data_IF_090286689754
#
_entry.id   IF_090286689754
#
_cell.length_a   1.000
_cell.length_b   1.000
_cell.length_c   1.000
_cell.angle_alpha   90.00
_cell.angle_beta   90.00
_cell.angle_gamma   90.00
#
_symmetry.space_group_name_H-M   'P 1'
#
loop_
_entity.id
_entity.type
_entity.pdbx_description
1 polymer ?
#
# COMPACT_ATOMS: atom_id res chain seq x y z
N UNK A 1 -13.05 21.63 2.20
CA UNK A 1 -14.13 20.38 1.32
C UNK A 1 -14.53 19.85 2.60
N UNK A 2 -16.11 19.32 2.35
CA UNK A 2 -16.90 18.68 3.46
C UNK A 2 -16.42 17.47 3.68
N UNK A 3 -15.97 16.56 3.50
CA UNK A 3 -15.92 15.21 3.38
C UNK A 3 -13.89 14.91 2.80
N UNK A 4 -12.95 15.83 2.65
CA UNK A 4 -11.80 15.73 2.85
C UNK A 4 -11.59 14.82 4.32
N UNK A 5 -10.55 13.82 3.82
CA UNK A 5 -9.71 13.05 5.04
C UNK A 5 -9.35 14.08 5.56
N UNK A 6 -9.41 14.01 7.10
CA UNK A 6 -8.84 15.19 7.98
C UNK A 6 -7.71 14.62 8.85
N UNK A 7 -6.49 14.56 9.26
CA UNK A 7 -6.12 13.70 10.47
C UNK A 7 -6.96 14.16 11.73
N UNK A 8 -6.61 12.89 12.81
CA UNK A 8 -7.52 13.36 14.07
C UNK A 8 -6.10 13.18 15.24
N UNK A 9 -5.33 12.59 14.89
CA UNK A 9 -4.16 12.77 15.87
C UNK A 9 -2.87 14.01 15.71
N UNK A 10 -2.21 14.47 16.41
CA UNK A 10 -1.13 15.50 16.47
C UNK A 10 -0.02 14.62 15.75
N UNK A 11 0.19 13.66 15.53
CA UNK A 11 1.15 12.83 14.59
C UNK A 11 0.50 12.39 13.15
N UNK A 12 -0.61 12.66 13.53
CA UNK A 12 -1.20 12.47 12.13
C UNK A 12 -1.35 13.74 11.10
N UNK A 13 -1.30 14.46 12.05
CA UNK A 13 -0.87 16.14 11.35
C UNK A 13 0.13 16.50 10.51
N UNK A 14 0.72 15.80 11.60
CA UNK A 14 2.11 15.99 10.94
C UNK A 14 2.43 15.26 9.52
N UNK A 15 2.34 14.10 9.79
CA UNK A 15 2.35 13.25 8.65
C UNK A 15 1.73 13.76 7.32
N UNK A 16 0.43 14.07 7.65
CA UNK A 16 -0.92 14.67 6.70
C UNK A 16 0.48 15.89 6.06
N UNK A 17 0.48 16.66 6.74
CA UNK A 17 0.88 18.41 6.45
C UNK A 17 2.06 17.91 5.51
N UNK A 18 3.55 16.54 5.95
CA UNK A 18 4.11 16.36 5.52
C UNK A 18 4.51 15.70 3.75
N UNK A 19 2.96 14.70 3.95
CA UNK A 19 2.53 14.65 2.59
C UNK A 19 1.70 15.77 1.60
N UNK A 20 1.19 16.51 2.35
CA UNK A 20 0.64 17.74 1.44
C UNK A 20 1.84 18.81 0.91
N UNK A 21 3.42 18.69 1.63
CA UNK A 21 4.43 19.40 1.25
C UNK A 21 5.05 18.74 -0.02
N UNK A 22 5.13 17.76 -0.42
CA UNK A 22 5.52 16.94 -1.54
C UNK A 22 4.36 16.83 -2.99
N UNK A 23 3.22 17.17 -2.34
CA UNK A 23 2.37 16.77 -4.17
C UNK A 23 2.59 17.13 -5.59
N UNK A 24 3.32 19.05 -5.10
CA UNK A 24 3.35 19.01 -6.07
C UNK A 24 4.53 19.13 -6.69
N UNK A 25 5.43 18.62 -6.27
CA UNK A 25 6.99 17.92 -6.67
C UNK A 25 6.53 16.62 -6.97
N UNK A 26 6.02 15.87 -6.51
CA UNK A 26 5.76 14.40 -7.16
C UNK A 26 5.01 14.56 -8.71
N UNK A 27 3.84 15.33 -8.33
CA UNK A 27 3.02 15.85 -9.62
C UNK A 27 4.08 16.17 -11.17
N UNK A 28 4.88 17.00 -10.59
CA UNK A 28 5.94 17.71 -11.82
C UNK A 28 6.52 16.62 -12.81
N UNK A 29 6.98 15.62 -11.61
CA UNK A 29 7.58 13.84 -12.40
C UNK A 29 7.09 12.94 -12.69
N UNK A 30 5.75 12.86 -12.25
CA UNK A 30 4.84 11.60 -12.61
C UNK A 30 5.01 11.43 -13.73
N UNK A 31 4.55 12.14 -14.72
CA UNK A 31 4.25 11.87 -16.28
C UNK A 31 5.56 11.70 -16.62
N UNK A 32 6.67 11.93 -16.62
CA UNK A 32 8.12 11.32 -17.01
C UNK A 32 8.78 9.95 -16.42
N UNK A 33 8.17 9.78 -15.07
CA UNK A 33 8.83 8.68 -14.72
C UNK A 33 7.62 7.44 -14.76
N UNK A 34 6.29 7.60 -15.53
CA UNK A 34 5.50 7.09 -16.33
C UNK A 34 5.92 6.60 -17.65
N UNK A 35 6.27 7.22 -18.57
CA UNK A 35 6.20 7.26 -19.80
C UNK A 35 7.77 6.73 -19.87
N UNK A 36 8.92 7.15 -18.73
CA UNK A 36 10.08 5.97 -18.76
C UNK A 36 9.75 4.35 -18.05
N UNK A 37 8.71 4.46 -17.74
CA UNK A 37 8.32 2.93 -17.21
C UNK A 37 9.06 2.76 -15.93
N UNK A 38 9.31 3.91 -15.02
CA UNK A 38 10.82 3.70 -14.33
C UNK A 38 10.64 4.50 -12.99
N UNK A 39 11.05 3.81 -11.95
CA UNK A 39 10.70 4.72 -10.60
C UNK A 39 11.92 5.77 -10.31
N UNK A 40 11.32 7.23 -10.12
CA UNK A 40 12.15 8.22 -9.60
C UNK A 40 12.49 8.52 -8.28
N UNK A 41 13.96 8.22 -8.21
CA UNK A 41 14.67 7.96 -6.92
C UNK A 41 14.81 9.62 -5.82
N UNK A 42 14.64 10.39 -6.44
CA UNK A 42 14.19 11.83 -6.56
C UNK A 42 12.68 11.92 -5.81
N UNK A 43 12.05 11.59 -6.18
CA UNK A 43 10.87 11.53 -5.39
C UNK A 43 10.91 10.90 -3.89
N UNK A 44 11.61 9.54 -3.90
CA UNK A 44 11.80 8.98 -2.39
C UNK A 44 12.84 10.15 -1.78
N UNK A 45 13.77 10.75 -2.31
CA UNK A 45 14.44 11.82 -1.73
C UNK A 45 13.62 12.94 -0.78
N UNK A 46 12.90 13.08 -1.72
CA UNK A 46 11.82 14.53 -1.41
C UNK A 46 10.73 13.76 0.20
N UNK A 47 10.27 12.59 -0.21
CA UNK A 47 9.59 11.63 0.66
C UNK A 47 10.15 11.91 2.05
N UNK A 48 11.40 11.15 1.85
CA UNK A 48 12.39 11.36 2.95
C UNK A 48 12.69 12.63 3.52
N UNK A 49 12.64 13.95 2.86
CA UNK A 49 13.39 14.65 3.91
C UNK A 49 12.25 15.71 4.34
N UNK A 50 10.68 14.93 3.71
CA UNK A 50 9.50 15.70 4.82
C UNK A 50 9.20 14.96 5.81
N UNK A 51 10.29 13.52 6.30
CA UNK A 51 10.38 12.90 7.58
C UNK A 51 9.11 11.58 7.14
N UNK A 52 8.83 11.38 5.59
CA UNK A 52 7.22 10.69 5.54
C UNK A 52 7.84 8.91 5.72
N UNK A 53 9.02 8.90 5.23
CA UNK A 53 9.56 7.38 5.96
C UNK A 53 9.91 7.13 6.89
N UNK A 54 9.99 7.83 7.82
CA UNK A 54 10.22 7.60 8.92
C UNK A 54 8.56 7.72 9.80
N UNK A 55 7.14 7.90 9.43
CA UNK A 55 6.22 8.21 9.89
C UNK A 55 5.62 7.26 11.11
N UNK A 56 6.04 6.12 10.66
CA UNK A 56 6.14 5.07 12.08
C UNK A 56 7.05 4.69 13.06
N UNK A 57 8.28 5.53 12.91
CA UNK A 57 9.12 5.20 13.91
C UNK A 57 8.78 5.84 15.10
N UNK A 58 8.96 5.47 16.21
CA UNK A 58 8.85 6.48 17.02
C UNK A 58 9.69 7.74 17.71
N UNK A 59 8.91 8.33 17.83
CA UNK A 59 9.51 9.76 18.19
C UNK A 59 10.66 9.98 18.84
N UNK A 60 10.86 8.98 19.68
CA UNK A 60 12.19 9.10 20.65
C UNK A 60 13.17 8.48 19.75
N UNK A 61 12.94 7.73 18.54
CA UNK A 61 13.76 7.41 17.63
C UNK A 61 13.95 8.22 16.55
N UNK A 62 13.46 9.79 16.58
CA UNK A 62 13.41 10.37 15.74
C UNK A 62 12.62 10.28 14.41
N UNK A 63 11.21 9.56 14.44
CA UNK A 63 10.39 9.46 13.84
C UNK A 63 8.86 10.53 14.48
N UNK A 64 7.52 10.20 13.25
CA UNK A 64 6.69 11.11 13.49
C UNK A 64 5.34 10.22 14.85
N UNK A 65 6.11 8.94 14.87
CA UNK A 65 5.36 8.02 16.03
C UNK A 65 3.82 8.18 15.48
N UNK A 66 3.98 7.50 14.43
CA UNK A 66 2.13 7.82 13.42
C UNK A 66 1.28 6.08 14.47
N UNK A 67 0.62 6.01 14.66
CA UNK A 67 -0.43 4.74 14.79
C UNK A 67 -1.55 4.69 14.41
N UNK A 68 -2.24 5.72 14.19
CA UNK A 68 -3.66 5.89 13.29
C UNK A 68 -3.56 5.61 12.51
N UNK A 69 -4.47 4.37 12.20
CA UNK A 69 -4.68 3.53 10.44
C UNK A 69 -5.35 5.11 9.73
N UNK A 70 -6.45 5.35 10.57
CA UNK A 70 -7.27 6.93 10.06
C UNK A 70 -6.00 7.65 9.06
N UNK A 71 -5.61 8.06 9.77
CA UNK A 71 -4.43 9.48 9.82
C UNK A 71 -3.35 9.00 8.53
N UNK A 72 -3.10 7.54 8.45
CA UNK A 72 -2.38 7.04 7.76
C UNK A 72 -3.07 7.06 6.21
N UNK A 73 -4.28 6.67 6.26
CA UNK A 73 -5.01 6.49 4.60
C UNK A 73 -4.91 8.26 4.24
N UNK A 74 -5.31 9.05 5.47
CA UNK A 74 -5.29 10.70 4.99
C UNK A 74 -4.26 10.68 4.08
N UNK A 75 -2.88 10.67 4.81
CA UNK A 75 -2.01 11.17 4.18
C UNK A 75 -1.91 10.52 2.88
N UNK A 76 -1.59 9.16 2.69
CA UNK A 76 -1.81 8.32 1.68
C UNK A 76 -2.75 8.53 0.73
N UNK A 77 -3.84 9.59 1.06
CA UNK A 77 -4.85 10.44 -0.12
C UNK A 77 -4.05 11.59 -0.72
N UNK A 78 -2.96 12.39 0.25
CA UNK A 78 -2.25 13.30 -0.17
C UNK A 78 -1.05 13.00 -1.34
N UNK A 79 -0.27 11.58 -0.63
CA UNK A 79 0.62 11.20 -1.76
C UNK A 79 0.01 10.74 -2.90
N UNK A 80 -1.13 10.08 -3.20
CA UNK A 80 -1.68 9.19 -4.44
C UNK A 80 -2.42 10.77 -4.76
N UNK A 81 -2.64 11.80 -4.88
CA UNK A 81 -3.12 13.42 -5.35
C UNK A 81 -1.77 13.61 -5.91
N UNK A 82 -0.82 13.15 -5.50
CA UNK A 82 1.09 13.90 -6.26
C UNK A 82 1.11 12.67 -7.32
N UNK A 83 1.57 11.57 -7.01
CA UNK A 83 1.61 10.39 -8.03
C UNK A 83 1.18 8.78 -7.29
N UNK A 84 0.50 8.35 -7.65
CA UNK A 84 0.14 7.04 -7.37
C UNK A 84 1.21 5.85 -7.24
N UNK A 85 1.98 5.93 -7.94
CA UNK A 85 2.96 5.02 -8.09
C UNK A 85 3.69 5.09 -7.00
N UNK A 86 4.42 6.19 -6.99
CA UNK A 86 4.95 6.99 -5.15
C UNK A 86 4.58 6.25 -4.19
N UNK A 87 3.54 6.32 -4.50
CA UNK A 87 2.17 6.31 -3.24
C UNK A 87 2.04 4.89 -2.75
N UNK A 88 2.57 4.37 -3.63
CA UNK A 88 2.15 2.74 -3.41
C UNK A 88 3.26 1.60 -3.19
N UNK A 89 4.13 2.36 -3.76
CA UNK A 89 5.80 2.02 -3.42
C UNK A 89 5.78 2.73 -1.45
N UNK A 90 5.87 3.60 -1.45
CA UNK A 90 6.08 4.17 -0.13
C UNK A 90 4.90 3.21 0.97
N UNK A 91 3.62 3.17 0.80
CA UNK A 91 3.14 2.48 1.24
C UNK A 91 3.66 0.90 1.74
N UNK A 92 4.30 0.25 1.13
CA UNK A 92 5.20 -1.19 1.43
C UNK A 92 6.16 -0.71 2.35
N UNK A 93 6.96 0.04 2.33
CA UNK A 93 7.73 0.76 3.53
C UNK A 93 7.03 0.76 4.92
N UNK A 94 6.34 1.93 5.09
CA UNK A 94 5.32 2.51 5.95
C UNK A 94 4.89 1.36 6.64
N UNK A 95 3.86 -0.08 5.64
CA UNK A 95 3.85 -1.63 6.57
C UNK A 95 4.90 -2.39 7.36
N UNK A 96 5.82 -2.36 6.39
CA UNK A 96 6.33 -2.96 7.32
C UNK A 96 7.52 -2.56 8.41
N UNK A 97 7.33 -0.80 8.50
CA UNK A 97 7.81 0.07 9.45
C UNK A 97 6.73 -0.03 10.58
N UNK A 98 5.67 0.04 10.26
CA UNK A 98 4.43 0.10 11.30
C UNK A 98 4.63 -1.31 12.04
N UNK A 99 5.18 -2.31 11.68
CA UNK A 99 4.78 -4.09 11.75
C UNK A 99 6.38 -4.19 12.82
N UNK A 100 7.53 -3.11 12.33
CA UNK A 100 8.54 -2.84 13.54
C UNK A 100 8.43 -2.01 14.43
N UNK A 101 7.55 -1.30 14.36
CA UNK A 101 6.90 -0.24 15.60
C UNK A 101 6.38 -1.31 16.49
N UNK A 102 5.62 -1.80 16.12
CA UNK A 102 4.44 -2.70 17.16
C UNK A 102 5.51 -3.72 17.64
N UNK A 103 6.67 -4.21 17.16
CA UNK A 103 7.16 -5.24 17.73
C UNK A 103 8.38 -4.73 18.48
N UNK A 104 8.63 -3.78 18.58
CA UNK A 104 9.32 -2.52 19.16
C UNK A 104 9.04 -2.38 20.36
N UNK A 105 7.46 -1.77 20.25
CA UNK A 105 6.48 -1.91 21.96
C UNK A 105 6.49 -3.03 22.59
N UNK A 106 6.27 -4.50 21.68
CA UNK A 106 6.15 -5.64 22.51
C UNK A 106 7.41 -5.53 23.58
N UNK A 107 8.94 -5.50 22.56
CA UNK A 107 9.58 -5.64 23.25
C UNK A 107 9.94 -5.12 24.35
N UNK A 108 9.49 -3.54 24.56
CA UNK A 108 9.81 -2.92 25.40
C UNK A 108 9.30 -3.34 26.37
N UNK A 109 7.71 -3.72 26.31
CA UNK A 109 7.12 -4.48 27.18
C UNK A 109 7.89 -5.06 28.43
N UNK A 110 7.90 -6.11 27.44
CA UNK A 110 9.12 -7.53 27.90
C UNK A 110 10.11 -7.68 28.26
N UNK A 111 10.98 -6.15 28.45
CA UNK A 111 12.17 -5.99 28.68
C UNK A 111 13.17 -6.50 27.81
N UNK A 112 12.89 -6.88 26.92
CA UNK A 112 13.69 -7.31 25.65
C UNK A 112 15.11 -6.51 24.95
N UNK A 113 15.81 -6.25 26.24
CA UNK A 113 16.77 -4.33 25.62
C UNK A 113 17.22 -5.52 24.17
N UNK A 114 18.14 -5.92 24.15
CA UNK A 114 18.40 -7.00 22.81
C UNK A 114 17.75 -6.15 21.43
N UNK A 115 16.54 -6.89 21.65
CA UNK A 115 15.13 -6.87 20.41
C UNK A 115 15.29 -5.18 20.05
N UNK A 116 15.09 -4.22 21.65
CA UNK A 116 14.85 -2.36 21.59
C UNK A 116 16.20 -2.52 20.88
N UNK A 117 17.17 -2.61 21.21
CA UNK A 117 18.33 -1.91 20.73
C UNK A 117 18.85 -2.01 18.74
N UNK A 118 18.64 -3.53 18.81
CA UNK A 118 18.40 -4.23 17.04
C UNK A 118 17.19 -3.07 16.20
N UNK A 119 16.17 -2.94 17.18
CA UNK A 119 15.47 -2.73 15.86
C UNK A 119 15.23 -0.49 16.65
N UNK A 120 15.86 -0.06 17.19
CA UNK A 120 16.21 1.51 17.47
C UNK A 120 17.14 1.34 16.16
N UNK A 121 18.62 1.13 15.92
CA UNK A 121 19.22 0.97 14.77
C UNK A 121 18.83 0.77 13.68
N UNK A 122 17.73 0.17 13.35
CA UNK A 122 17.15 -0.16 12.39
C UNK A 122 16.05 1.33 12.43
N UNK A 123 15.78 1.99 12.85
CA UNK A 123 15.07 2.96 13.03
C UNK A 123 15.92 4.25 12.83
N UNK A 124 16.92 4.29 13.42
CA UNK A 124 18.37 4.62 12.90
C UNK A 124 18.51 5.04 11.47
N UNK A 125 18.58 3.70 11.02
CA UNK A 125 18.90 3.89 9.58
C UNK A 125 17.70 4.23 8.33
N UNK A 126 16.33 4.09 8.98
CA UNK A 126 14.96 4.57 8.19
C UNK A 126 15.19 5.96 8.39
N UNK A 127 15.60 6.61 9.55
CA UNK A 127 15.77 8.54 9.83
C UNK A 127 16.67 8.44 8.71
N UNK A 128 17.58 7.86 8.58
CA UNK A 128 18.84 8.52 8.11
C UNK A 128 18.69 8.55 6.27
N UNK A 129 17.87 7.51 5.93
CA UNK A 129 17.30 6.96 4.25
C UNK A 129 18.28 5.79 4.30
N UNK A 130 19.35 5.11 4.92
CA UNK A 130 19.77 4.38 4.71
C UNK A 130 18.68 2.77 4.32
N UNK A 131 17.92 2.60 4.95
CA UNK A 131 17.28 1.97 5.18
C UNK A 131 15.61 2.09 4.48
N UNK A 132 15.11 1.64 3.17
CA UNK A 132 14.12 1.47 2.49
C UNK A 132 13.61 0.11 2.36
N UNK A 133 12.35 -0.15 2.90
CA UNK A 133 12.16 -1.55 2.79
C UNK A 133 10.89 -1.86 1.75
N UNK A 134 11.38 -2.60 0.32
CA UNK A 134 10.13 -3.15 -0.20
C UNK A 134 9.21 -4.44 0.32
N UNK A 135 8.58 -4.86 0.06
CA UNK A 135 7.62 -6.03 0.54
C UNK A 135 6.66 -6.58 -0.33
N UNK A 136 6.90 -7.71 -0.12
CA UNK A 136 5.84 -8.56 -0.85
C UNK A 136 5.39 -9.55 -0.42
N UNK A 137 3.97 -10.59 -0.96
CA UNK A 137 3.77 -12.00 -0.65
C UNK A 137 3.58 -13.02 -1.66
N UNK A 138 3.02 -11.89 -2.67
CA UNK A 138 2.79 -12.48 -4.11
C UNK A 138 4.15 -13.51 -4.53
N UNK A 139 3.38 -14.26 -5.23
CA UNK A 139 3.88 -14.95 -6.13
C UNK A 139 3.11 -15.93 -7.45
N UNK A 140 3.71 -16.29 -8.13
CA UNK A 140 3.17 -16.84 -9.62
C UNK A 140 2.48 -17.79 -9.62
N UNK A 141 1.15 -18.26 -9.45
CA UNK A 141 0.47 -19.39 -9.31
C UNK A 141 -0.34 -19.99 -7.80
N UNK A 142 0.00 -19.19 -7.04
CA UNK A 142 -0.55 -19.55 -6.07
C UNK A 142 -1.48 -18.47 -4.76
N UNK A 143 -1.55 -18.38 -3.64
CA UNK A 143 -1.57 -17.40 -3.35
C UNK A 143 -1.08 -17.05 -1.92
N UNK A 144 -1.10 -16.25 -1.26
CA UNK A 144 -0.44 -15.88 0.34
C UNK A 144 -0.53 -16.91 1.12
N UNK A 145 -1.83 -17.70 1.13
CA UNK A 145 -1.31 -18.89 2.21
C UNK A 145 -0.55 -20.10 1.82
N UNK A 146 -0.42 -20.25 0.71
CA UNK A 146 0.57 -21.27 -0.14
C UNK A 146 1.79 -20.76 -0.53
N UNK A 147 2.41 -19.90 -0.21
CA UNK A 147 3.80 -19.37 -0.64
C UNK A 147 4.67 -20.39 -1.05
N UNK A 148 5.20 -21.15 -2.36
CA UNK A 148 6.25 -21.71 -2.63
C UNK A 148 7.62 -21.05 -2.68
N UNK A 149 7.60 -19.90 -2.67
CA UNK A 149 9.14 -19.19 -1.85
C UNK A 149 9.44 -20.08 -0.89
N UNK A 150 10.63 -21.15 -0.39
CA UNK A 150 10.81 -22.27 0.85
C UNK A 150 11.75 -21.33 1.58
N UNK A 151 11.96 -21.86 2.45
CA UNK A 151 13.65 -22.06 3.37
C UNK A 151 13.63 -23.09 3.83
N UNK A 152 14.58 -23.88 3.60
CA UNK A 152 14.92 -25.55 3.81
C UNK A 152 16.10 -25.18 5.13
N UNK A 153 16.37 -26.00 5.80
CA UNK A 153 17.21 -26.01 7.15
C UNK A 153 18.28 -26.37 6.24
N UNK A 154 19.29 -25.88 6.50
CA UNK A 154 21.16 -26.22 6.19
C UNK A 154 22.16 -25.95 7.77
N UNK A 155 23.04 -26.66 7.92
CA UNK A 155 23.47 -26.16 8.64
C UNK A 155 24.06 -24.56 8.75
N UNK A 156 24.32 -24.49 10.05
CA UNK A 156 24.12 -22.81 10.34
C UNK A 156 22.82 -21.67 10.27
N UNK A 157 21.89 -22.16 9.66
CA UNK A 157 20.58 -21.70 9.15
C UNK A 157 19.64 -22.21 7.95
N UNK A 158 19.37 -21.09 7.39
CA UNK A 158 18.35 -21.35 6.17
C UNK A 158 19.11 -21.86 4.84
N UNK A 159 18.33 -22.28 3.83
CA UNK A 159 18.90 -21.90 2.70
C UNK A 159 17.38 -21.60 2.02
N UNK A 160 16.93 -20.13 1.33
CA UNK A 160 16.13 -19.76 0.48
C UNK A 160 16.65 -20.07 -1.15
N UNK A 161 15.13 -20.54 -1.53
CA UNK A 161 14.50 -20.64 -3.26
C UNK A 161 13.68 -19.90 -3.06
N UNK A 162 12.98 -19.67 -4.57
CA UNK A 162 11.68 -19.45 -4.78
C UNK A 162 11.73 -17.66 -5.81
N UNK A 163 10.66 -17.18 -6.47
CA UNK A 163 10.18 -16.25 -6.73
C UNK A 163 9.24 -15.54 -6.74
N UNK A 164 9.27 -14.01 -6.03
CA UNK A 164 8.33 -13.28 -5.54
C UNK A 164 7.95 -11.89 -7.12
N UNK A 165 6.99 -12.04 -7.12
CA UNK A 165 6.66 -11.15 -8.20
C UNK A 165 5.91 -9.79 -6.95
N UNK A 166 5.28 -8.62 -7.73
CA UNK A 166 4.73 -7.41 -7.46
C UNK A 166 5.82 -6.66 -6.52
N UNK A 167 6.85 -6.89 -6.68
CA UNK A 167 8.08 -6.33 -5.01
C UNK A 167 7.91 -5.12 -5.11
N UNK A 168 6.71 -4.25 -5.33
CA UNK A 168 6.89 -2.65 -5.66
C UNK A 168 7.86 -1.61 -4.44
N UNK A 169 8.36 -0.94 -5.28
CA UNK A 169 9.48 0.15 -4.64
C UNK A 169 11.31 -0.52 -4.53
N UNK A 170 11.13 -2.08 -5.37
CA UNK A 170 12.45 -3.10 -4.97
C UNK A 170 13.40 -2.06 -6.03
N UNK A 171 13.33 -1.37 -6.91
CA UNK A 171 14.68 -0.52 -7.69
C UNK A 171 15.25 0.48 -6.80
N UNK A 172 14.10 1.34 -5.38
CA UNK A 172 14.58 1.94 -4.55
C UNK A 172 15.02 1.46 -3.33
N UNK A 173 14.51 0.24 -3.00
CA UNK A 173 14.79 -0.50 -1.93
C UNK A 173 16.52 -1.10 -1.71
N UNK A 174 16.57 -0.82 -0.16
CA UNK A 174 17.49 -1.65 0.86
C UNK A 174 17.23 -3.00 1.00
N UNK A 175 16.13 -3.21 1.17
CA UNK A 175 15.86 -4.46 2.27
C UNK A 175 14.23 -4.91 1.24
N UNK A 176 14.14 -6.21 1.54
CA UNK A 176 12.64 -7.03 0.90
C UNK A 176 12.58 -7.30 2.20
N UNK A 177 11.17 -7.30 2.68
CA UNK A 177 10.38 -8.02 2.82
C UNK A 177 9.22 -9.08 3.00
N UNK A 178 9.01 -10.06 2.92
CA UNK A 178 8.75 -11.33 2.75
C UNK A 178 7.87 -12.42 3.79
N UNK A 179 7.31 -12.99 2.85
CA UNK A 179 6.64 -14.22 3.57
C UNK A 179 7.42 -15.85 2.77
N UNK A 180 7.46 -16.71 3.24
CA UNK A 180 7.98 -17.52 2.87
C UNK A 180 7.56 -19.32 3.29
N UNK A 181 7.92 -20.15 2.68
CA UNK A 181 7.29 -21.64 3.87
C UNK A 181 8.29 -22.28 3.88
N UNK A 182 8.35 -22.22 5.49
CA UNK A 182 9.21 -22.74 6.49
C UNK A 182 9.29 -24.39 5.88
N UNK A 183 10.10 -25.76 5.50
CA UNK A 183 10.16 -26.84 5.14
C UNK A 183 10.21 -27.81 6.22
N UNK A 184 9.02 -28.31 6.83
CA UNK A 184 8.99 -29.86 7.47
C UNK A 184 9.65 -29.06 9.15
N UNK A 185 9.18 -28.09 9.87
CA UNK A 185 9.22 -27.48 10.94
C UNK A 185 8.02 -27.31 11.92
N UNK A 186 6.91 -27.78 10.92
CA UNK A 186 5.68 -27.72 12.01
C UNK A 186 5.72 -28.86 12.49
N UNK A 187 4.45 -28.75 13.62
CA UNK A 187 4.39 -29.99 14.25
C UNK A 187 3.87 -31.44 13.47
N UNK A 188 4.43 -32.32 13.54
CA UNK A 188 4.54 -33.98 12.76
C UNK A 188 5.07 -33.64 11.48
N UNK A 189 6.15 -32.44 11.50
CA UNK A 189 6.88 -32.32 10.25
C UNK A 189 6.11 -31.77 9.27
N UNK A 190 5.25 -30.84 9.51
CA UNK A 190 4.40 -30.03 8.70
C UNK A 190 5.30 -28.65 8.25
N UNK A 191 4.65 -27.74 7.40
CA UNK A 191 5.10 -26.84 6.66
C UNK A 191 4.61 -25.78 7.66
N UNK A 192 5.44 -24.54 7.92
CA UNK A 192 5.25 -23.56 8.47
C UNK A 192 5.09 -22.06 7.18
N UNK A 193 4.33 -21.04 7.33
CA UNK A 193 4.51 -19.71 6.52
C UNK A 193 5.34 -19.14 7.76
N UNK A 194 6.61 -18.70 7.26
CA UNK A 194 7.19 -17.35 7.90
C UNK A 194 7.88 -16.42 7.58
N UNK A 195 8.39 -15.55 7.60
CA UNK A 195 8.73 -14.41 7.39
C UNK A 195 10.25 -13.88 7.58
N UNK A 196 10.47 -13.22 6.37
CA UNK A 196 11.88 -13.14 6.41
C UNK A 196 12.30 -11.27 6.30
N UNK A 197 13.19 -10.59 6.89
CA UNK A 197 13.85 -9.55 5.96
C UNK A 197 15.17 -9.44 5.62
N UNK A 198 15.74 -9.04 4.14
CA UNK A 198 17.20 -9.20 3.92
C UNK A 198 17.68 -7.97 3.16
N UNK A 199 18.76 -7.79 3.08
CA UNK A 199 19.22 -7.02 2.44
C UNK A 199 19.31 -7.41 1.16
N UNK A 200 18.93 -6.35 0.38
CA UNK A 200 18.68 -7.06 -1.67
C UNK A 200 20.28 -7.03 -2.44
N UNK A 201 21.10 -6.84 -1.50
CA UNK A 201 22.77 -7.33 -1.55
C UNK A 201 23.17 -8.46 -1.59
N UNK A 202 22.08 -9.21 -0.29
CA UNK A 202 22.68 -10.56 -0.16
C UNK A 202 22.45 -11.39 -1.20
N UNK A 203 23.70 -12.41 -1.45
CA UNK A 203 23.70 -12.86 -2.35
C UNK A 203 23.04 -13.99 -3.00
N UNK A 204 22.62 -14.06 -3.85
CA UNK A 204 21.46 -15.31 -4.54
C UNK A 204 20.29 -14.49 -4.04
N UNK A 205 20.23 -13.17 -3.88
CA UNK A 205 19.03 -12.36 -4.28
C UNK A 205 18.99 -11.43 -5.34
N UNK A 206 18.02 -11.57 -6.42
CA UNK A 206 18.65 -11.73 -7.83
C UNK A 206 17.26 -10.31 -8.23
N UNK A 207 17.16 -9.19 -8.01
CA UNK A 207 16.47 -8.09 -8.47
C UNK A 207 15.96 -8.26 -9.85
N UNK A 208 14.53 -7.95 -10.77
CA UNK A 208 14.50 -8.43 -12.02
C UNK A 208 14.43 -7.06 -12.19
N UNK A 209 14.64 -7.02 -13.79
CA UNK A 209 14.01 -5.85 -14.59
C UNK A 209 12.76 -6.01 -15.68
N UNK A 210 11.61 -6.01 -15.20
CA UNK A 210 10.78 -7.39 -15.93
C UNK A 210 9.46 -6.42 -15.34
N UNK A 211 8.97 -5.21 -14.74
CA UNK A 211 7.46 -4.68 -14.77
C UNK A 211 7.32 -3.65 -16.19
N UNK A 212 6.38 -4.55 -16.56
CA UNK A 212 5.66 -3.97 -17.80
C UNK A 212 4.02 -4.08 -17.42
N UNK A 213 3.73 -3.05 -16.97
CA UNK A 213 2.19 -3.09 -16.54
C UNK A 213 1.63 -2.09 -17.03
N UNK A 214 0.43 -2.29 -17.31
CA UNK A 214 -0.70 -1.03 -18.27
C UNK A 214 -0.65 0.30 -17.39
N UNK A 215 -0.48 0.25 -16.07
CA UNK A 215 -0.44 1.56 -15.33
C UNK A 215 -0.13 1.67 -13.73
N UNK A 216 0.52 2.13 -12.76
CA UNK A 216 1.35 2.47 -12.06
C UNK A 216 3.14 1.87 -12.68
N UNK A 217 3.14 2.34 -13.35
CA UNK A 217 4.69 1.75 -14.48
C UNK A 217 5.88 2.59 -13.99
N UNK A 218 5.82 3.90 -12.93
CA UNK A 218 6.96 4.32 -12.14
C UNK A 218 6.65 3.22 -10.35
N UNK A 219 6.19 2.38 -10.20
CA UNK A 219 5.90 2.02 -8.78
C UNK A 219 7.07 0.69 -8.54
N UNK A 220 7.80 0.20 -9.42
CA UNK A 220 8.94 -0.39 -9.98
C UNK A 220 8.91 -1.61 -8.88
N UNK A 221 7.64 -2.15 -9.76
CA UNK A 221 7.16 -3.61 -8.95
C UNK A 221 7.65 -4.79 -9.41
N UNK A 222 8.77 -4.77 -9.93
CA UNK A 222 9.80 -5.77 -10.19
C UNK A 222 9.68 -7.43 -9.74
N UNK A 223 9.90 -8.43 -10.05
CA UNK A 223 10.43 -9.96 -9.68
C UNK A 223 11.56 -9.76 -8.73
N UNK A 224 11.68 -10.37 -7.93
CA UNK A 224 12.80 -10.84 -7.49
C UNK A 224 12.69 -12.69 -7.16
N UNK A 225 13.95 -13.02 -7.95
CA UNK A 225 14.41 -14.62 -7.59
C UNK A 225 15.73 -14.76 -6.97
N UNK A 226 15.13 -15.43 -5.84
CA UNK A 226 16.04 -15.88 -4.72
C UNK A 226 16.66 -17.67 -5.18
N UNK A 227 18.29 -17.46 -4.92
CA UNK A 227 18.53 -18.86 -5.56
C UNK A 227 19.61 -19.14 -4.58
N UNK A 228 19.64 -19.63 -3.75
CA UNK A 228 20.41 -20.72 -2.93
C UNK A 228 20.78 -19.19 -1.79
N UNK A 229 19.76 -18.57 -1.58
CA UNK A 229 20.06 -17.39 -0.64
C UNK A 229 20.61 -18.03 0.94
N UNK A 230 21.46 -18.01 1.22
CA UNK A 230 21.91 -18.91 2.55
C UNK A 230 21.80 -17.57 3.79
N UNK A 231 21.31 -17.82 4.82
CA UNK A 231 20.70 -17.05 5.98
C UNK A 231 20.88 -17.73 7.42
N UNK A 232 21.22 -16.94 8.11
CA UNK A 232 20.96 -17.33 10.07
C UNK A 232 20.24 -17.97 10.62
N UNK A 233 20.14 -18.98 11.47
CA UNK A 233 18.65 -19.02 11.62
C UNK A 233 17.75 -18.45 12.14
N UNK A 234 18.11 -16.99 12.83
CA UNK A 234 17.24 -16.04 13.80
C UNK A 234 16.99 -15.29 12.68
N UNK A 235 17.09 -14.96 11.23
CA UNK A 235 16.53 -14.34 10.31
C UNK A 235 14.76 -14.57 10.25
N UNK A 236 14.99 -16.11 10.02
CA UNK A 236 13.64 -16.58 9.34
C UNK A 236 12.84 -16.77 10.70
N UNK A 237 11.62 -16.07 10.74
CA UNK A 237 10.68 -16.36 11.88
C UNK A 237 9.36 -16.89 11.34
N UNK A 238 9.22 -17.91 12.22
CA UNK A 238 7.85 -18.70 11.77
C UNK A 238 6.68 -18.53 11.84
N UNK A 239 5.63 -18.21 12.02
CA UNK A 239 4.23 -17.42 11.88
C UNK A 239 3.05 -18.54 12.20
N UNK A 240 3.15 -19.14 11.63
CA UNK A 240 2.02 -19.82 11.40
C UNK A 240 2.00 -21.26 10.05
N UNK A 241 0.92 -22.40 10.63
CA UNK A 241 0.53 -23.55 9.78
C UNK A 241 0.72 -23.19 8.19
N UNK A 242 1.30 -23.62 7.67
CA UNK A 242 1.39 -23.54 5.43
C UNK A 242 -0.05 -23.93 5.51
N UNK A 243 -0.87 -23.45 4.85
CA UNK A 243 -2.39 -23.25 4.31
C UNK A 243 -3.44 -22.84 5.46
N UNK A 244 -3.33 -22.72 6.10
CA UNK A 244 -4.03 -21.89 7.31
C UNK A 244 -4.41 -20.79 7.73
N UNK A 245 -5.64 -20.20 7.48
CA UNK A 245 -6.10 -18.90 7.61
C UNK A 245 -5.13 -18.91 9.22
N UNK A 246 -5.01 -17.55 9.84
CA UNK A 246 -4.88 -17.44 11.24
C UNK A 246 -4.85 -15.61 11.60
N UNK A 247 -5.04 -15.29 12.94
CA UNK A 247 -5.31 -14.13 13.16
C UNK A 247 -4.24 -12.78 12.40
N UNK A 248 -3.00 -13.52 13.00
CA UNK A 248 -1.91 -12.53 12.67
C UNK A 248 -1.90 -12.62 10.95
N UNK A 249 -2.02 -13.52 10.35
CA UNK A 249 -2.40 -13.27 9.32
C UNK A 249 -3.27 -11.93 8.35
N UNK A 250 -4.38 -13.12 9.15
CA UNK A 250 -5.86 -11.78 8.58
C UNK A 250 -5.41 -10.53 8.54
N UNK A 251 -5.16 -10.27 10.07
CA UNK A 251 -4.59 -8.64 11.06
C UNK A 251 -3.66 -7.94 9.45
N UNK A 252 -2.02 -9.04 9.38
CA UNK A 252 -1.63 -8.08 8.58
C UNK A 252 -2.13 -8.12 6.83
N UNK A 253 -2.86 -9.24 6.34
CA UNK A 253 -3.54 -8.66 5.26
C UNK A 253 -4.42 -7.27 5.11
N UNK A 254 -5.27 -7.18 6.18
CA UNK A 254 -5.59 -6.25 6.12
C UNK A 254 -5.66 -4.97 6.32
N UNK A 255 -4.57 -4.36 7.32
CA UNK A 255 -3.79 -3.21 8.17
C UNK A 255 -2.30 -2.59 6.73
N UNK A 256 -1.92 -3.81 6.26
CA UNK A 256 -1.30 -3.22 4.88
C UNK A 256 -1.39 -2.72 3.87
N UNK A 257 -3.11 -3.06 3.61
CA UNK A 257 -3.45 -2.97 2.23
C UNK A 257 -4.98 -1.95 2.44
N UNK A 258 -5.39 -1.94 3.66
CA UNK A 258 -6.07 -0.37 4.08
C UNK A 258 -5.77 0.59 3.19
N UNK A 259 -4.42 1.17 3.72
CA UNK A 259 -4.04 2.61 3.42
C UNK A 259 -3.98 3.03 1.78
N UNK A 260 -3.74 1.97 1.49
CA UNK A 260 -4.20 2.06 -0.58
C UNK A 260 -5.01 2.19 -1.19
N UNK A 261 -6.28 2.07 -0.52
CA UNK A 261 -7.55 2.77 -0.97
C UNK A 261 -7.26 4.54 -0.83
N UNK A 262 -6.69 4.84 -0.08
CA UNK A 262 -6.33 6.42 -0.08
C UNK A 262 -5.85 7.21 -1.46
N UNK A 263 -4.54 6.14 -1.43
CA UNK A 263 -3.83 6.47 -3.27
C UNK A 263 -4.79 6.35 -4.02
N UNK A 264 -5.77 5.30 -4.56
CA UNK A 264 -6.92 6.11 -5.33
C UNK A 264 -7.63 6.61 -5.29
N UNK A 265 -8.02 7.55 -3.87
CA UNK A 265 -8.88 8.62 -4.22
C UNK A 265 -8.07 9.93 -4.52
N UNK A 266 -7.09 9.88 -3.88
CA UNK A 266 -5.42 10.87 -4.22
C UNK A 266 -5.64 10.96 -5.74
N UNK A 267 -5.80 10.07 -6.26
CA UNK A 267 -5.57 9.71 -7.62
C UNK A 267 -6.95 10.62 -8.52
N UNK A 268 -8.25 10.01 -7.58
CA UNK A 268 -9.60 10.59 -8.22
C UNK A 268 -9.64 11.73 -8.26
N UNK A 269 -9.17 12.74 -6.54
CA UNK A 269 -8.84 14.03 -6.58
C UNK A 269 -8.19 14.47 -7.77
N UNK A 270 -7.03 14.30 -7.76
CA UNK A 270 -6.42 14.94 -9.03
C UNK A 270 -6.80 15.03 -10.23
N UNK A 271 -7.86 13.77 -10.41
CA UNK A 271 -8.61 14.19 -12.23
C UNK A 271 -9.66 14.81 -12.51
N UNK A 272 -10.42 15.13 -10.48
CA UNK A 272 -11.15 15.55 -10.70
C UNK A 272 -11.14 17.24 -10.77
N UNK A 273 -9.71 17.52 -10.21
CA UNK A 273 -8.88 18.98 -10.43
C UNK A 273 -8.62 19.45 -11.62
N UNK A 274 -8.40 18.39 -12.54
CA UNK A 274 -8.11 18.16 -13.77
C UNK A 274 -9.58 18.66 -14.69
N UNK A 275 -10.74 17.86 -14.46
CA UNK A 275 -12.06 18.44 -14.74
C UNK A 275 -12.57 19.11 -14.29
N UNK A 276 -11.82 19.93 -13.02
CA UNK A 276 -12.41 21.35 -13.23
C UNK A 276 -11.66 22.30 -14.05
N UNK A 277 -10.48 22.26 -14.38
CA UNK A 277 -9.68 23.20 -14.89
C UNK A 277 -10.21 22.82 -16.70
N UNK A 278 -10.22 21.56 -16.92
CA UNK A 278 -11.12 21.85 -18.03
C UNK A 278 -12.17 22.12 -18.19
N UNK A 279 -12.96 22.33 -17.13
CA UNK A 279 -14.56 22.66 -17.61
C UNK A 279 -14.31 24.34 -17.90
N UNK A 280 -13.38 24.84 -17.53
CA UNK A 280 -13.49 26.20 -17.14
C UNK A 280 -12.58 26.79 -18.54
N UNK A 281 -11.75 25.85 -19.29
CA UNK A 281 -11.65 25.87 -20.88
C UNK A 281 -12.61 26.51 -21.78
N UNK A 282 -12.56 27.83 -22.49
CA UNK A 282 -13.46 28.03 -23.71
C UNK A 282 -13.11 26.88 -24.82
N UNK A 283 -14.24 26.48 -25.48
CA UNK A 283 -13.96 25.66 -26.28
C UNK A 283 -13.34 26.64 -28.37
N UNK A 284 -14.06 27.88 -27.74
CA UNK A 284 -13.47 29.09 -28.77
C UNK A 284 -13.32 30.23 -28.26
N UNK A 285 -12.49 31.41 -28.82
CA UNK A 285 -12.92 32.41 -27.86
C UNK A 285 -14.17 33.30 -28.03
N UNK A 286 -15.22 32.87 -28.52
CA UNK A 286 -16.44 33.63 -28.96
C UNK A 286 -17.35 32.83 -28.14
N UNK A 287 -17.25 31.66 -27.59
CA UNK A 287 -17.63 30.58 -27.39
C UNK A 287 -17.30 30.78 -25.59
N UNK A 288 -18.71 30.48 -24.73
CA UNK A 288 -18.90 30.38 -23.33
C UNK A 288 -18.32 29.35 -22.71
N UNK A 289 -17.50 29.53 -21.63
CA UNK A 289 -16.64 28.32 -21.03
C UNK A 289 -17.23 26.72 -20.95
N UNK A 290 -16.75 25.63 -21.39
CA UNK A 290 -17.22 24.44 -20.98
C UNK A 290 -18.44 24.27 -20.13
N UNK A 291 -17.87 24.96 -18.60
CA UNK A 291 -18.85 25.03 -17.48
C UNK A 291 -20.25 25.24 -17.48
N UNK A 292 -20.53 25.83 -18.57
CA UNK A 292 -21.72 26.48 -18.86
C UNK A 292 -22.95 25.43 -19.29
N UNK A 293 -22.38 24.71 -20.01
CA UNK A 293 -22.98 23.25 -20.11
C UNK A 293 -23.77 22.71 -19.57
N UNK A 294 -24.78 22.23 -19.59
CA UNK A 294 -25.79 21.41 -18.85
C UNK A 294 -24.94 20.18 -18.51
N UNK A 295 -24.64 19.38 -19.57
CA UNK A 295 -24.00 17.76 -19.48
C UNK A 295 -22.84 17.86 -18.76
N UNK A 296 -22.14 19.01 -18.86
CA UNK A 296 -20.59 19.47 -17.98
C UNK A 296 -20.78 19.48 -16.65
N UNK A 297 -21.81 19.73 -16.16
CA UNK A 297 -22.25 20.27 -15.23
C UNK A 297 -22.95 19.51 -14.69
N UNK A 298 -23.54 18.28 -14.87
CA UNK A 298 -24.22 17.40 -14.91
C UNK A 298 -23.27 16.13 -14.45
N UNK A 299 -22.31 15.95 -15.25
CA UNK A 299 -20.77 15.12 -15.04
C UNK A 299 -20.08 15.52 -13.48
N UNK A 300 -20.24 16.76 -13.68
CA UNK A 300 -19.48 17.52 -12.60
C UNK A 300 -19.82 16.88 -10.73
N UNK A 301 -21.47 17.18 -10.68
CA UNK A 301 -22.09 16.79 -9.78
C UNK A 301 -22.13 15.17 -9.64
N UNK A 302 -22.17 14.29 -10.68
CA UNK A 302 -21.94 12.68 -10.40
C UNK A 302 -20.27 13.01 -9.93
N UNK A 303 -19.62 13.42 -11.00
CA UNK A 303 -17.94 12.86 -9.64
C UNK A 303 -18.13 13.48 -8.53
N UNK A 304 -18.45 14.60 -7.89
CA UNK A 304 -18.58 15.03 -6.50
C UNK A 304 -19.58 14.41 -5.90
N UNK A 305 -20.46 13.42 -6.00
CA UNK A 305 -21.36 12.73 -5.21
C UNK A 305 -20.12 11.36 -5.17
N UNK A 306 -19.66 10.94 -6.38
CA UNK A 306 -18.41 9.65 -6.39
C UNK A 306 -17.25 10.09 -5.67
N UNK A 307 -16.75 11.29 -5.29
CA UNK A 307 -15.35 11.67 -4.46
C UNK A 307 -15.78 11.87 -2.76
N UNK A 308 -17.21 12.38 -2.45
CA UNK A 308 -17.51 12.32 -1.16
C UNK A 308 -18.14 11.43 -0.90
N UNK A 309 -18.44 10.11 -1.62
CA UNK A 309 -18.88 8.94 -1.42
C UNK A 309 -17.52 8.38 -0.82
N UNK A 310 -16.60 8.16 -2.00
CA UNK A 310 -15.46 7.05 -1.70
C UNK A 310 -14.69 8.24 -0.35
N UNK A 311 -14.57 9.14 -0.28
CA UNK A 311 -13.99 10.21 1.19
C UNK A 311 -14.69 9.57 1.98
N UNK A 312 -15.92 9.10 2.38
CA UNK A 312 -16.37 9.09 3.44
C UNK A 312 -16.48 7.22 4.16
N UNK A 313 -16.57 6.39 3.06
CA UNK A 313 -15.55 5.16 2.55
C UNK A 313 -14.50 4.53 3.35
N UNK A 314 -13.37 5.69 2.87
CA UNK A 314 -12.31 5.77 3.46
C UNK A 314 -12.12 6.22 4.92
N UNK A 315 -12.56 7.62 5.28
CA UNK A 315 -12.46 7.85 6.66
C UNK A 315 -13.05 6.88 7.76
N UNK A 316 -14.38 6.39 7.23
CA UNK A 316 -15.34 5.62 8.31
C UNK A 316 -14.38 4.85 8.52
N UNK A 317 -14.00 3.83 7.19
CA UNK A 317 -12.71 2.44 7.68
C UNK A 317 -11.78 2.96 8.66
N UNK A 318 -10.77 3.68 8.40
CA UNK A 318 -9.86 4.34 8.78
C UNK A 318 -10.42 4.07 10.32
N UNK A 319 -11.39 4.75 11.13
CA UNK A 319 -11.97 4.65 12.05
C UNK A 319 -12.21 3.73 12.72
N UNK A 320 -13.02 2.88 11.87
CA UNK A 320 -13.32 1.25 12.37
C UNK A 320 -12.00 0.38 12.49
N UNK A 321 -11.00 0.37 11.72
CA UNK A 321 -9.42 -0.03 11.75
C UNK A 321 -9.06 1.10 13.22
N UNK A 322 -8.99 1.72 13.65
CA UNK A 322 -8.24 2.11 14.92
C UNK A 322 -9.05 1.83 16.09
N UNK A 323 -10.77 1.97 16.01
CA UNK A 323 -11.56 1.50 17.28
C UNK A 323 -11.17 -0.32 17.96
N UNK A 324 -11.31 -0.50 16.29
CA UNK A 324 -11.14 -2.34 16.39
C UNK A 324 -9.82 -2.82 16.89
N UNK A 325 -8.53 -1.91 16.79
CA UNK A 325 -7.10 -2.28 17.08
C UNK A 325 -7.36 -1.66 18.73
N UNK A 326 -7.90 -0.60 19.23
CA UNK A 326 -8.23 -0.17 20.47
C UNK A 326 -9.11 -1.11 21.61
N UNK A 327 -9.70 -1.61 21.08
CA UNK A 327 -10.69 -2.94 21.77
C UNK A 327 -9.90 -4.27 21.68
N UNK A 328 -8.98 -4.59 20.73
CA UNK A 328 -7.74 -5.74 20.73
C UNK A 328 -7.03 -5.45 21.89
N UNK A 329 -6.52 -3.83 22.49
CA UNK A 329 -5.29 -3.59 23.74
C UNK A 329 -4.13 -4.82 22.98
N UNK A 330 -4.00 -4.81 22.15
CA UNK A 330 -2.66 -5.66 21.30
C UNK A 330 -2.96 -7.22 21.40
N UNK A 331 -4.21 -7.50 21.85
CA UNK A 331 -4.36 -8.66 21.77
C UNK A 331 -4.55 -9.04 19.99
N UNK A 332 -4.78 -10.62 19.62
CA UNK A 332 -5.16 -11.16 18.16
C UNK A 332 -6.84 -11.08 18.59
N UNK A 333 -7.28 -11.11 17.42
CA UNK A 333 -8.59 -11.28 17.31
C UNK A 333 -8.96 -12.71 17.16
N UNK A 334 -10.61 -13.29 17.46
CA UNK A 334 -11.01 -14.28 17.15
C UNK A 334 -11.22 -13.82 15.47
N UNK A 335 -10.90 -14.88 14.81
CA UNK A 335 -11.09 -15.76 13.39
C UNK A 335 -12.32 -15.49 12.96
N UNK A 336 -13.50 -15.27 13.63
CA UNK A 336 -14.67 -14.65 13.03
C UNK A 336 -14.48 -13.16 13.00
N UNK A 337 -14.16 -12.43 14.09
CA UNK A 337 -13.93 -10.30 14.08
C UNK A 337 -12.21 -10.51 12.64
N UNK A 338 -11.84 -11.31 12.65
CA UNK A 338 -10.43 -10.45 11.98
C UNK A 338 -11.34 -10.98 10.31
N UNK A 339 -12.47 -12.09 10.07
CA UNK A 339 -13.13 -12.57 8.89
C UNK A 339 -13.75 -11.20 8.07
N UNK A 340 -14.77 -10.96 9.63
CA UNK A 340 -15.55 -9.84 9.43
C UNK A 340 -15.25 -8.45 9.35
N UNK A 341 -13.62 -8.08 10.20
CA UNK A 341 -13.10 -7.34 9.23
C UNK A 341 -12.51 -6.83 7.95
N UNK A 342 -12.28 -7.98 7.55
CA UNK A 342 -12.00 -8.20 6.06
C UNK A 342 -12.78 -8.31 4.75
N UNK A 343 -14.11 -8.21 5.54
CA UNK A 343 -15.23 -8.30 4.56
C UNK A 343 -15.70 -6.89 4.56
N UNK A 344 -15.53 -6.56 5.16
CA UNK A 344 -15.53 -4.95 5.11
C UNK A 344 -14.80 -4.21 4.52
N UNK A 345 -13.79 -4.37 4.71
CA UNK A 345 -12.40 -3.81 4.04
C UNK A 345 -12.64 -4.17 2.67
N UNK A 346 -13.49 -5.29 1.92
CA UNK A 346 -13.04 -6.06 0.87
C UNK A 346 -14.43 -4.78 0.16
N UNK A 347 -15.75 -4.67 1.25
CA UNK A 347 -16.78 -4.05 0.75
C UNK A 347 -16.14 -2.54 0.35
N UNK A 348 -15.76 -1.83 1.24
CA UNK A 348 -15.04 -0.74 0.63
C UNK A 348 -14.00 -0.47 -0.20
N UNK A 349 -12.97 -1.52 -0.40
CA UNK A 349 -12.30 -1.71 -1.67
C UNK A 349 -12.85 -1.22 -3.13
N UNK A 350 -14.31 -2.13 -2.70
CA UNK A 350 -15.16 -2.16 -4.06
C UNK A 350 -15.59 -0.76 -4.43
N UNK A 351 -16.20 -0.35 -3.52
CA UNK A 351 -16.94 0.98 -3.92
C UNK A 351 -16.38 2.12 -4.04
N UNK A 352 -14.81 2.48 -3.57
CA UNK A 352 -13.88 3.35 -3.57
C UNK A 352 -12.89 3.61 -5.25
N UNK A 353 -12.52 1.74 -5.50
CA UNK A 353 -11.70 1.86 -6.64
C UNK A 353 -12.76 1.85 -7.86
N UNK A 354 -14.45 1.31 -7.28
CA UNK A 354 -15.34 1.71 -8.84
C UNK A 354 -15.83 3.31 -8.45
N UNK A 355 -15.54 3.60 -7.48
CA UNK A 355 -15.93 5.67 -7.81
C UNK A 355 -14.71 5.99 -8.36
N UNK A 356 -13.42 5.65 -8.30
CA UNK A 356 -12.72 6.40 -8.02
C UNK A 356 -12.04 6.11 -10.12
N UNK A 357 -12.72 4.86 -10.41
CA UNK A 357 -12.40 4.84 -12.03
C UNK A 357 -13.60 5.53 -12.45
N UNK A 358 -14.78 5.69 -12.39
CA UNK A 358 -15.74 6.18 -12.78
C UNK A 358 -15.19 7.74 -13.05
N UNK A 359 -14.98 8.34 -11.68
CA UNK A 359 -14.38 9.61 -11.82
C UNK A 359 -13.43 9.91 -12.67
N UNK A 360 -12.02 9.69 -13.18
CA UNK A 360 -10.95 9.96 -13.87
C UNK A 360 -11.69 9.27 -15.65
N UNK A 361 -12.51 8.43 -15.40
CA UNK A 361 -13.16 8.59 -16.89
C UNK A 361 -14.11 9.57 -17.12
N UNK A 362 -15.01 10.42 -16.16
CA UNK A 362 -15.63 11.43 -15.94
C UNK A 362 -14.76 12.49 -16.38
N UNK A 363 -12.90 12.60 -16.13
CA UNK A 363 -12.84 13.58 -15.88
C UNK A 363 -11.94 13.76 -17.61
N UNK A 364 -11.77 12.38 -18.45
CA UNK A 364 -11.03 12.25 -19.42
C UNK A 364 -12.36 12.93 -20.59
N UNK A 365 -13.58 12.77 -19.86
CA UNK A 365 -14.63 12.79 -21.19
C UNK A 365 -15.23 14.11 -21.05
N UNK A 366 -14.97 15.07 -20.34
CA UNK A 366 -14.49 16.35 -19.62
C UNK A 366 -13.68 17.29 -20.59
N UNK A 367 -12.16 16.34 -20.37
CA UNK A 367 -10.94 17.03 -21.08
C UNK A 367 -11.39 17.08 -22.83
N UNK A 368 -12.08 15.84 -22.83
CA UNK A 368 -12.44 15.75 -24.50
C UNK A 368 -11.29 14.80 -25.08
N UNK A 369 -10.53 14.63 -26.42
CA UNK A 369 -9.54 14.62 -27.23
C UNK A 369 -8.27 14.89 -26.24
N UNK A 370 -8.40 16.19 -25.94
CA UNK A 370 -6.97 16.45 -25.42
C UNK A 370 -6.70 15.61 -23.91
N UNK A 371 -7.48 15.34 -23.38
CA UNK A 371 -7.36 14.12 -22.04
C UNK A 371 -6.79 13.20 -22.38
N UNK A 372 -7.13 12.43 -23.76
CA UNK A 372 -7.05 11.58 -24.42
C UNK A 372 -5.03 11.45 -24.56
N UNK A 373 -4.59 12.21 -24.99
CA UNK A 373 -3.15 12.58 -25.27
C UNK A 373 -2.16 12.10 -23.81
N UNK A 374 -1.10 11.70 -24.71
CA UNK A 374 -0.08 11.18 -24.05
C UNK A 374 0.84 12.22 -22.90
N UNK A 375 0.30 13.31 -23.57
CA UNK A 375 1.07 14.44 -22.77
C UNK A 375 0.17 14.91 -21.32
N UNK A 376 -0.86 14.51 -21.62
CA UNK A 376 -2.22 15.06 -20.46
C UNK A 376 -1.74 13.90 -19.55
N UNK A 377 -1.92 14.72 -17.99
CA UNK A 377 -1.97 13.81 -16.78
C UNK A 377 -2.90 13.03 -16.81
N UNK A 378 -4.00 12.81 -17.41
CA UNK A 378 -5.39 11.90 -17.10
C UNK A 378 -5.24 11.00 -18.12
N UNK A 379 -3.90 10.43 -19.06
CA UNK A 379 -4.13 9.63 -19.70
C UNK A 379 -3.06 9.11 -18.55
N UNK A 380 -2.06 9.24 -17.95
CA UNK A 380 -1.47 8.12 -16.81
C UNK A 380 -2.86 7.69 -15.93
N UNK A 381 -3.47 8.68 -15.66
CA UNK A 381 -3.91 8.72 -14.09
C UNK A 381 -5.42 7.26 -14.68
N UNK A 382 -5.95 7.68 -15.58
CA UNK A 382 -6.57 6.27 -16.18
C UNK A 382 -6.42 4.89 -16.14
N UNK A 383 -4.58 4.85 -16.35
CA UNK A 383 -3.77 3.62 -16.46
C UNK A 383 -3.75 3.55 -14.94
N UNK A 384 -3.58 4.29 -14.43
CA UNK A 384 -2.85 4.37 -12.85
C UNK A 384 -4.30 3.83 -12.15
N UNK A 385 -5.53 4.42 -12.13
CA UNK A 385 -6.79 4.18 -11.57
C UNK A 385 -7.46 2.54 -11.78
N UNK A 386 -7.17 1.52 -12.48
CA UNK A 386 -7.00 0.45 -12.72
C UNK A 386 -6.54 -0.58 -11.98
N UNK A 387 -4.93 0.24 -11.24
CA UNK A 387 -4.68 -0.86 -10.36
C UNK A 387 -4.88 -1.20 -9.40
N UNK A 388 -6.26 -0.44 -8.76
CA UNK A 388 -6.62 -0.04 -7.54
C UNK A 388 -8.18 -1.81 -7.08
N UNK A 389 -8.56 -1.92 -8.24
CA UNK A 389 -9.44 -3.29 -7.81
C UNK A 389 -8.37 -4.71 -7.87
N UNK A 390 -7.29 -4.47 -8.39
CA UNK A 390 -6.45 -5.78 -7.99
C UNK A 390 -5.49 -5.82 -7.03
N UNK A 391 -5.42 -4.39 -5.94
CA UNK A 391 -4.65 -4.99 -5.26
C UNK A 391 -5.01 -5.94 -4.09
N UNK A 392 -3.78 -6.68 -3.36
CA UNK A 392 -4.41 -6.89 -2.28
C UNK A 392 -5.34 -7.29 -1.27
N UNK A 393 -6.19 -8.23 -0.34
CA UNK A 393 -5.57 -9.35 -0.56
C UNK A 393 -6.52 -9.93 -1.63
N UNK A 394 -7.45 -9.75 -2.36
CA UNK A 394 -8.51 -10.49 -3.33
C UNK A 394 -8.61 -9.53 -4.82
N UNK A 395 -8.67 -10.29 -5.47
CA UNK A 395 -8.85 -9.67 -6.95
C UNK A 395 -10.69 -9.38 -7.10
N UNK A 396 -10.84 -8.65 -7.88
CA UNK A 396 -12.48 -8.46 -8.43
C UNK A 396 -13.31 -9.20 -7.62
N UNK A 397 -13.46 -10.54 -8.67
CA UNK A 397 -14.16 -11.87 -8.27
C UNK A 397 -14.03 -12.55 -7.14
N UNK A 398 -12.76 -12.96 -6.91
CA UNK A 398 -12.62 -12.88 -5.77
C UNK A 398 -13.16 -12.63 -4.18
N UNK A 399 -13.02 -10.98 -4.49
CA UNK A 399 -13.37 -10.43 -3.49
C UNK A 399 -15.12 -9.78 -3.06
N UNK A 400 -15.53 -10.67 -4.05
CA UNK A 400 -17.26 -10.65 -4.12
C UNK A 400 -18.12 -12.30 -3.39
N UNK A 401 -17.32 -12.68 -3.84
CA UNK A 401 -17.05 -13.73 -3.31
C UNK A 401 -16.96 -14.22 -1.49
N UNK A 402 -15.79 -13.65 -1.86
CA UNK A 402 -15.43 -14.03 0.03
C UNK A 402 -16.38 -12.69 0.68
N UNK A 403 -16.93 -11.64 0.22
CA UNK A 403 -17.85 -10.73 1.09
C UNK A 403 -18.86 -11.89 1.49
N UNK A 404 -19.85 -12.63 -0.09
CA UNK A 404 -20.76 -13.20 0.31
C UNK A 404 -20.99 -14.39 1.12
N UNK A 405 -19.24 -15.43 1.07
CA UNK A 405 -19.47 -15.85 1.80
C UNK A 405 -19.75 -15.79 3.37
N UNK A 406 -18.59 -15.03 4.01
CA UNK A 406 -18.66 -13.75 4.82
C UNK A 406 -19.83 -13.48 5.75
N UNK A 407 -20.70 -12.78 4.92
CA UNK A 407 -22.10 -12.33 5.37
C UNK A 407 -23.18 -13.16 5.46
N UNK A 408 -22.87 -14.48 4.45
CA UNK A 408 -23.89 -16.03 4.50
C UNK A 408 -23.22 -16.05 6.38
N UNK A 409 -22.33 -16.11 7.32
CA UNK A 409 -21.53 -16.63 8.07
C UNK A 409 -20.62 -18.50 7.80
N UNK A 410 -20.22 -18.21 6.35
CA UNK A 410 -19.23 -19.13 6.04
C UNK A 410 -17.92 -18.77 5.90
N UNK A 411 -17.33 -18.77 7.36
CA UNK A 411 -15.74 -18.04 7.47
C UNK A 411 -15.20 -19.45 6.56
N UNK A 412 -13.74 -18.78 6.00
CA UNK A 412 -12.58 -19.64 5.26
C UNK A 412 -11.94 -20.38 6.39
N UNK A 413 -11.64 -21.53 6.47
CA UNK A 413 -10.64 -22.33 7.32
C UNK A 413 -9.69 -22.12 6.93
N UNK A 414 -9.42 -22.36 5.30
CA UNK A 414 -8.06 -22.73 4.83
C UNK A 414 -8.22 -21.92 3.37
#
# INVERSE_FOLDING_TARGET
>A
MTYELKPRTPEGERFVTAAESVIETLRGRADGADRASATDASNFADIRAAGITAAFVPEKCGGLGLTSIHDWMAGMTRLGRGDGSAAIAMNMHLAVSRGMALAWHGACASENAALVAQMEDQFAQIVAGDMYVCATATEPGTDNLHPYTEAIRVDGGWCINGTKIFVTGSPIASHVAMNLRIRGEGEGGTDLIGSIMLPLSTEGVIPQDDWQAMGMRASGSQSIVFENVKVPEHMVRAMCPWGVWSPPVLMNRNLSNLPLLGVFVGIAEHAFELALEAAQKKPKEDKPPNAERAGIQHMIGEMEISLATARAMVGQMGQIADDFLAELQGKQPSMEAGHEFLKDHQSMKWVVNRNAIDIVSKAMDIAGGGGFMDKNPLSRLYRDVRAGPFMQPYSPTEAREYIGKVTLGNYPKD
#
